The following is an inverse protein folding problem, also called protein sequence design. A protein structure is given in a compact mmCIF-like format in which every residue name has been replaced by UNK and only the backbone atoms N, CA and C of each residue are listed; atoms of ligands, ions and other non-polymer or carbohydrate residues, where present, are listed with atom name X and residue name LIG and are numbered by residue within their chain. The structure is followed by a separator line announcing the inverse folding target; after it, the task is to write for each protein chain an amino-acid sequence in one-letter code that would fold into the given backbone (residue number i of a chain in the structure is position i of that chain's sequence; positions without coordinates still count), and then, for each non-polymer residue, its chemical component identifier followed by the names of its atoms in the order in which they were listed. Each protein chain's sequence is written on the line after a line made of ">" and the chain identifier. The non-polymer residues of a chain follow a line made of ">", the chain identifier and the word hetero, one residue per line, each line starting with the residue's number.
data_IF_316324667007
#
_entry.id   IF_316324667007
#
_cell.length_a   1.000
_cell.length_b   1.000
_cell.length_c   1.000
_cell.angle_alpha   90.00
_cell.angle_beta   90.00
_cell.angle_gamma   90.00
#
_symmetry.space_group_name_H-M   'P 1'
#
loop_
_entity.id
_entity.type
_entity.pdbx_description
1 polymer ?
#
# COMPACT_ATOMS: atom_id res chain seq x y z
N UNK A 1 -42.33 -23.51 10.20
CA UNK A 1 -42.02 -22.61 9.48
C UNK A 1 -41.23 -23.17 8.35
N UNK A 2 -41.89 -23.96 7.13
CA UNK A 2 -42.41 -23.48 6.10
C UNK A 2 -42.14 -22.12 5.57
N UNK A 3 -41.24 -21.98 4.83
CA UNK A 3 -41.71 -21.36 3.14
C UNK A 3 -40.71 -21.09 2.36
N UNK A 4 -40.24 -22.09 1.41
CA UNK A 4 -41.00 -21.87 0.24
C UNK A 4 -40.46 -20.98 -0.88
N UNK A 5 -38.93 -20.88 -1.94
CA UNK A 5 -39.59 -21.21 -2.64
C UNK A 5 -39.45 -20.69 -4.22
N UNK A 6 -38.63 -20.66 -5.17
CA UNK A 6 -38.99 -20.03 -6.79
C UNK A 6 -38.23 -18.71 -7.13
N UNK A 7 -36.91 -19.16 -7.69
CA UNK A 7 -37.35 -18.72 -9.45
C UNK A 7 -37.85 -17.96 -9.81
N UNK A 8 -37.10 -17.48 -10.86
CA UNK A 8 -37.64 -16.29 -11.67
C UNK A 8 -36.73 -16.35 -12.82
N UNK A 9 -36.75 -16.74 -13.95
CA UNK A 9 -36.05 -17.01 -15.49
C UNK A 9 -37.54 -16.59 -16.01
N UNK A 10 -37.16 -15.29 -17.05
CA UNK A 10 -38.01 -14.43 -17.35
C UNK A 10 -37.38 -13.36 -18.17
N UNK A 11 -37.11 -12.66 -19.39
CA UNK A 11 -38.05 -12.98 -20.61
C UNK A 11 -36.85 -12.52 -21.79
N UNK A 12 -37.01 -13.02 -22.73
CA UNK A 12 -36.71 -12.98 -24.06
C UNK A 12 -36.65 -11.18 -24.46
N UNK A 13 -36.00 -11.03 -25.81
CA UNK A 13 -36.88 -9.99 -26.47
C UNK A 13 -36.01 -9.29 -27.96
N UNK A 14 -36.16 -10.29 -28.50
CA UNK A 14 -35.87 -9.22 -30.22
C UNK A 14 -35.76 -8.22 -30.46
N UNK A 15 -35.23 -7.91 -31.46
CA UNK A 15 -35.53 -6.89 -32.32
C UNK A 15 -34.97 -5.38 -32.50
N UNK A 16 -34.37 -4.79 -33.89
CA UNK A 16 -34.53 -4.14 -34.67
C UNK A 16 -33.50 -2.96 -34.92
N UNK A 17 -32.69 -3.15 -35.97
CA UNK A 17 -31.80 -2.21 -35.75
C UNK A 17 -31.82 -0.63 -36.03
N UNK A 18 -30.86 0.26 -36.01
CA UNK A 18 -30.85 1.60 -36.78
C UNK A 18 -29.99 1.68 -37.95
N UNK A 19 -29.93 2.02 -38.87
CA UNK A 19 -29.19 1.97 -40.38
C UNK A 19 -28.81 3.82 -39.42
N UNK A 20 -27.60 4.66 -39.88
CA UNK A 20 -27.34 5.74 -40.07
C UNK A 20 -27.58 6.82 -39.34
N UNK A 21 -25.49 6.98 -39.18
CA UNK A 21 -25.51 8.82 -39.30
C UNK A 21 -23.98 9.07 -38.93
N UNK A 22 -23.38 8.74 -40.24
CA UNK A 22 -22.07 9.28 -40.40
C UNK A 22 -21.94 10.89 -39.87
N UNK A 23 -21.42 11.16 -38.78
CA UNK A 23 -20.55 12.66 -38.88
C UNK A 23 -19.47 12.46 -38.23
N UNK A 24 -18.60 13.29 -39.23
CA UNK A 24 -16.90 12.92 -39.12
C UNK A 24 -16.45 13.85 -38.11
N UNK A 25 -15.66 13.40 -37.32
CA UNK A 25 -14.18 14.48 -37.36
C UNK A 25 -14.57 15.65 -36.82
N UNK A 26 -13.95 15.73 -35.40
CA UNK A 26 -13.40 16.91 -34.57
C UNK A 26 -12.98 16.48 -33.20
N UNK A 27 -12.47 15.04 -32.92
CA UNK A 27 -12.07 14.88 -31.44
C UNK A 27 -10.50 15.72 -31.11
N UNK A 28 -10.89 16.11 -29.98
CA UNK A 28 -10.04 16.83 -29.08
C UNK A 28 -8.68 16.08 -29.16
N UNK A 29 -7.30 16.15 -29.67
CA UNK A 29 -6.48 15.27 -29.39
C UNK A 29 -6.02 15.56 -27.85
N UNK A 30 -6.68 14.38 -27.21
CA UNK A 30 -5.90 13.73 -25.72
C UNK A 30 -4.89 13.36 -26.31
N UNK A 31 -4.24 14.75 -25.54
CA UNK A 31 -2.53 13.99 -25.84
C UNK A 31 -2.57 12.89 -24.84
N UNK A 32 -1.65 12.16 -24.75
CA UNK A 32 -1.69 11.12 -23.77
C UNK A 32 -0.97 11.60 -23.17
N UNK A 33 -1.14 12.02 -22.14
CA UNK A 33 -0.58 11.69 -21.07
C UNK A 33 -0.39 10.25 -20.79
N UNK A 34 1.29 10.21 -20.71
CA UNK A 34 2.21 10.06 -20.36
C UNK A 34 2.00 9.03 -19.28
N UNK A 35 1.16 7.83 -19.17
CA UNK A 35 0.79 7.07 -18.35
C UNK A 35 2.23 6.03 -18.05
N UNK A 36 3.20 7.19 -16.89
CA UNK A 36 4.59 6.41 -16.50
C UNK A 36 3.86 5.35 -16.76
N UNK A 37 4.86 4.15 -17.58
CA UNK A 37 4.72 2.74 -17.00
C UNK A 37 5.55 2.41 -16.08
N UNK A 38 4.55 1.82 -15.58
CA UNK A 38 4.94 1.28 -13.96
C UNK A 38 5.91 0.45 -13.85
N UNK A 39 7.27 0.68 -13.93
CA UNK A 39 8.15 0.06 -14.07
C UNK A 39 7.80 -1.54 -13.16
N UNK A 40 8.42 -2.58 -13.59
CA UNK A 40 7.91 -3.61 -13.38
C UNK A 40 9.44 -4.11 -12.17
N UNK A 41 9.38 -4.30 -11.00
CA UNK A 41 10.63 -4.27 -10.14
C UNK A 41 10.82 -5.58 -9.82
N UNK A 42 9.97 -6.81 -10.44
CA UNK A 42 10.28 -8.36 -9.64
C UNK A 42 9.75 -8.22 -8.36
N UNK A 43 9.71 -7.78 -7.26
CA UNK A 43 9.66 -7.86 -5.85
C UNK A 43 8.38 -7.31 -5.20
N UNK A 44 7.78 -7.77 -3.70
CA UNK A 44 6.96 -7.16 -3.24
C UNK A 44 5.32 -7.51 -3.37
N UNK A 45 5.42 -8.17 -4.66
CA UNK A 45 4.09 -8.26 -4.80
C UNK A 45 3.55 -9.79 -3.86
N UNK A 46 2.37 -10.30 -3.54
CA UNK A 46 2.45 -11.40 -2.95
C UNK A 46 3.11 -12.96 -3.94
N UNK A 47 3.54 -13.60 -3.22
CA UNK A 47 3.91 -15.03 -3.86
C UNK A 47 5.29 -14.24 -4.62
N UNK A 48 6.33 -12.98 -4.60
CA UNK A 48 7.63 -12.44 -5.26
C UNK A 48 8.27 -12.27 -4.23
N UNK A 49 9.27 -12.45 -4.39
CA UNK A 49 10.55 -12.35 -3.15
C UNK A 49 10.22 -10.48 -2.71
N UNK A 50 10.48 -10.49 -1.25
CA UNK A 50 10.16 -9.30 -1.03
C UNK A 50 11.04 -7.83 -1.41
N UNK A 51 10.91 -6.87 -1.58
CA UNK A 51 11.93 -5.57 -2.19
C UNK A 51 13.03 -5.29 -1.15
N UNK A 52 13.81 -4.50 -1.08
CA UNK A 52 15.10 -4.32 0.16
C UNK A 52 14.45 -3.64 1.02
N UNK A 53 13.91 -2.77 1.02
CA UNK A 53 13.22 -2.01 2.11
C UNK A 53 12.29 -2.88 3.05
N UNK A 54 11.09 -3.94 2.53
CA UNK A 54 10.79 -4.34 2.81
C UNK A 54 10.99 -5.66 3.06
N UNK A 55 11.70 -6.31 2.90
CA UNK A 55 12.37 -7.53 3.88
C UNK A 55 13.37 -6.92 4.85
N UNK A 56 14.11 -5.97 4.54
CA UNK A 56 14.80 -4.94 5.95
C UNK A 56 13.92 -5.06 7.06
N UNK A 57 12.77 -4.10 6.54
CA UNK A 57 11.90 -3.88 7.64
C UNK A 57 11.09 -4.84 8.23
N UNK A 58 10.62 -6.28 7.34
CA UNK A 58 10.32 -7.27 8.22
C UNK A 58 11.13 -7.87 9.22
N UNK A 59 12.57 -7.98 8.73
CA UNK A 59 13.37 -9.06 9.61
C UNK A 59 13.55 -7.81 10.80
N UNK A 60 13.55 -6.51 10.61
CA UNK A 60 13.75 -5.94 11.83
C UNK A 60 12.46 -5.76 13.03
N UNK A 61 11.49 -5.60 12.28
CA UNK A 61 10.32 -5.34 12.74
C UNK A 61 9.31 -6.53 13.32
N UNK A 62 9.51 -7.77 12.67
CA UNK A 62 8.33 -8.53 12.91
C UNK A 62 8.05 -9.62 14.06
N UNK A 63 9.65 -9.53 14.28
CA UNK A 63 9.84 -10.78 15.93
C UNK A 63 9.29 -9.54 16.64
N UNK A 64 9.51 -8.29 17.05
CA UNK A 64 9.07 -7.80 17.87
C UNK A 64 7.43 -7.23 17.85
N UNK A 65 7.35 -6.86 16.76
CA UNK A 65 5.84 -6.65 16.41
C UNK A 65 4.51 -7.73 16.97
N UNK A 66 5.45 -9.51 16.51
CA UNK A 66 4.35 -10.48 16.70
C UNK A 66 5.10 -11.11 18.26
N UNK A 67 5.79 -10.30 18.84
CA UNK A 67 5.90 -10.78 20.46
C UNK A 67 4.67 -9.72 21.16
N UNK A 68 4.60 -8.54 21.02
CA UNK A 68 3.60 -7.88 21.88
C UNK A 68 4.54 -7.36 22.74
N UNK A 69 6.37 -6.89 22.76
CA UNK A 69 6.72 -7.02 23.51
C UNK A 69 6.97 -5.31 23.75
N UNK A 70 6.55 -4.10 24.30
CA UNK A 70 7.02 -2.89 24.45
C UNK A 70 8.34 -2.61 23.93
N UNK A 71 9.24 -2.95 24.95
CA UNK A 71 10.72 -3.10 24.78
C UNK A 71 11.60 -3.53 23.21
N UNK A 72 11.05 -4.38 23.11
CA UNK A 72 11.38 -4.93 21.57
C UNK A 72 11.13 -4.29 20.84
N UNK A 73 9.61 -3.73 20.80
CA UNK A 73 9.14 -2.80 19.70
C UNK A 73 9.68 -1.22 20.02
N UNK A 74 10.40 -0.94 20.94
CA UNK A 74 11.19 0.29 21.07
C UNK A 74 12.21 0.19 20.16
N UNK A 75 13.29 -1.27 20.82
CA UNK A 75 14.61 -1.34 20.12
C UNK A 75 14.62 -1.10 19.10
N UNK A 76 13.54 -1.95 18.45
CA UNK A 76 13.31 -2.03 17.02
C UNK A 76 13.22 -0.92 16.03
N UNK A 77 11.73 0.21 16.72
CA UNK A 77 11.75 1.70 16.16
C UNK A 77 13.12 2.11 16.47
N UNK A 78 13.69 2.30 17.31
CA UNK A 78 14.95 2.67 17.17
C UNK A 78 16.37 2.25 16.31
N UNK A 79 16.28 1.31 16.06
CA UNK A 79 17.29 1.20 14.84
C UNK A 79 16.79 1.31 13.77
N UNK A 80 15.22 1.76 13.49
CA UNK A 80 14.64 2.19 12.43
C UNK A 80 14.95 3.51 11.85
N UNK A 81 15.03 3.92 13.46
CA UNK A 81 15.06 5.46 13.17
C UNK A 81 16.60 6.09 12.64
N UNK A 82 17.72 5.13 12.63
CA UNK A 82 18.76 5.08 12.22
C UNK A 82 18.91 5.02 10.63
N UNK A 83 17.70 4.66 10.28
CA UNK A 83 18.05 4.39 8.62
C UNK A 83 16.93 5.14 7.87
N UNK A 84 17.06 6.62 8.08
CA UNK A 84 16.29 7.23 7.42
C UNK A 84 16.80 7.43 5.45
N UNK A 85 15.58 6.90 4.20
CA UNK A 85 15.43 6.89 3.39
C UNK A 85 15.92 8.76 2.91
N UNK A 86 16.14 8.92 1.44
CA UNK A 86 16.33 10.11 1.56
C UNK A 86 14.99 10.54 0.54
N UNK A 87 14.71 12.25 1.32
CA UNK A 87 13.43 12.43 1.37
C UNK A 87 12.20 12.24 2.15
N UNK A 88 12.98 11.75 3.25
CA UNK A 88 11.46 11.30 4.24
C UNK A 88 12.29 11.93 5.20
N UNK A 89 11.73 13.14 5.47
CA UNK A 89 12.15 13.97 6.42
C UNK A 89 11.34 13.96 8.22
N UNK A 90 10.21 12.84 8.04
CA UNK A 90 9.90 12.90 9.14
C UNK A 90 9.71 11.39 9.87
N UNK A 91 10.66 10.35 8.99
CA UNK A 91 10.97 8.78 9.49
C UNK A 91 11.58 8.91 10.68
N UNK A 92 12.70 9.45 10.96
CA UNK A 92 13.59 9.76 12.49
C UNK A 92 12.38 9.72 13.52
N UNK A 93 11.82 11.10 13.35
CA UNK A 93 10.30 11.37 14.32
C UNK A 93 9.58 10.51 14.52
N UNK A 94 8.63 9.92 13.33
CA UNK A 94 7.72 8.93 13.44
C UNK A 94 8.57 7.64 14.29
N UNK A 95 9.47 7.25 13.80
CA UNK A 95 10.27 6.03 14.50
C UNK A 95 10.23 6.18 15.94
N UNK A 96 10.90 7.59 16.29
CA UNK A 96 11.15 7.64 17.58
C UNK A 96 9.27 7.91 18.71
N UNK A 97 8.44 8.53 17.91
CA UNK A 97 7.88 8.68 18.30
C UNK A 97 7.20 7.59 18.62
N UNK A 98 7.18 6.71 17.59
CA UNK A 98 6.49 4.94 17.96
C UNK A 98 7.38 4.38 19.31
N UNK A 99 9.00 4.39 19.16
CA UNK A 99 9.47 3.81 20.13
C UNK A 99 9.22 4.46 21.68
N UNK A 100 9.18 5.59 21.60
CA UNK A 100 8.57 6.44 23.25
C UNK A 100 7.21 6.09 23.61
N UNK A 101 6.26 5.66 22.34
CA UNK A 101 5.06 4.95 22.92
C UNK A 101 5.09 3.49 23.73
N UNK A 102 6.34 2.52 22.81
CA UNK A 102 6.08 1.29 22.98
C UNK A 102 7.09 1.21 24.17
N UNK A 103 7.82 1.95 24.46
CA UNK A 103 8.31 2.24 26.14
C UNK A 103 7.58 1.84 27.20
N UNK A 104 6.34 2.96 26.91
CA UNK A 104 5.02 3.37 27.92
C UNK A 104 4.10 2.28 28.23
N UNK A 105 4.35 1.19 27.27
CA UNK A 105 3.51 -0.05 27.03
C UNK A 105 2.45 0.28 26.40
N UNK A 106 2.01 1.50 25.53
CA UNK A 106 1.26 2.60 24.73
C UNK A 106 1.26 1.52 23.07
N UNK A 107 0.94 -0.01 23.04
CA UNK A 107 1.37 -0.92 21.79
C UNK A 107 0.52 -0.65 21.02
N UNK A 108 -0.70 0.55 20.99
CA UNK A 108 -1.83 0.51 19.80
C UNK A 108 -1.22 1.95 19.70
N UNK A 109 -0.14 2.87 20.66
CA UNK A 109 -0.19 4.20 19.70
C UNK A 109 1.25 3.68 19.26
N UNK A 110 2.06 2.64 19.43
CA UNK A 110 3.58 2.39 18.62
C UNK A 110 2.54 1.83 17.44
N UNK A 111 2.00 1.41 16.89
CA UNK A 111 0.80 0.46 15.82
C UNK A 111 0.81 1.86 15.02
N UNK A 112 -0.30 3.22 16.07
CA UNK A 112 -0.46 4.62 15.20
C UNK A 112 0.70 5.09 14.69
N UNK A 113 1.98 5.15 14.89
CA UNK A 113 3.13 5.54 14.60
C UNK A 113 3.85 4.94 13.30
N UNK A 114 3.72 3.22 13.08
CA UNK A 114 3.54 2.29 12.07
C UNK A 114 2.65 2.75 10.87
N UNK A 115 1.45 3.42 11.47
CA UNK A 115 0.35 3.36 10.24
C UNK A 115 0.75 4.74 9.74
N UNK A 116 0.76 5.93 10.39
CA UNK A 116 1.44 6.84 10.01
C UNK A 116 2.47 7.35 9.19
N UNK A 117 3.99 6.41 9.22
CA UNK A 117 4.89 6.39 8.63
C UNK A 117 4.76 5.48 7.11
N UNK A 118 3.70 4.49 7.03
CA UNK A 118 3.70 3.66 6.07
C UNK A 118 2.65 4.77 5.05
N UNK A 119 1.36 5.41 5.06
CA UNK A 119 0.88 6.13 5.09
C UNK A 119 1.32 7.43 4.48
N UNK A 120 2.39 8.02 4.95
CA UNK A 120 3.07 8.96 4.27
C UNK A 120 4.23 8.50 3.62
N UNK A 121 5.46 7.86 3.30
CA UNK A 121 5.95 7.23 2.61
C UNK A 121 5.62 6.25 2.35
N UNK A 122 4.89 4.97 2.26
CA UNK A 122 5.12 3.89 1.37
C UNK A 122 4.59 3.49 -0.08
N UNK A 123 3.86 4.93 -0.17
CA UNK A 123 3.21 5.57 -1.71
C UNK A 123 4.92 5.78 -2.66
N UNK A 124 5.60 6.98 -2.16
CA UNK A 124 6.79 7.57 -2.34
C UNK A 124 8.21 6.39 -2.82
N UNK A 125 8.06 5.86 -1.59
CA UNK A 125 8.80 4.55 -1.26
C UNK A 125 8.43 3.65 -2.44
N UNK A 126 7.38 3.00 -2.66
CA UNK A 126 7.01 2.23 -4.00
C UNK A 126 7.32 3.08 -5.23
N UNK A 127 7.39 4.45 -5.90
CA UNK A 127 7.71 4.77 -7.20
C UNK A 127 9.02 5.16 -7.23
N UNK A 128 9.61 6.05 -6.36
CA UNK A 128 11.03 6.29 -6.42
C UNK A 128 12.20 5.29 -6.06
N UNK A 129 12.19 4.33 -5.05
CA UNK A 129 13.16 3.70 -3.92
C UNK A 129 13.05 2.20 -4.50
N UNK A 130 11.68 1.82 -4.98
CA UNK A 130 11.32 -0.36 -4.76
C UNK A 130 12.85 -0.63 -4.82
N UNK A 131 14.20 -0.29 -5.46
CA UNK A 131 15.38 -0.88 -5.59
C UNK A 131 16.40 -0.88 -4.68
N UNK A 132 15.97 0.24 -3.88
CA UNK A 132 16.81 0.22 -2.71
C UNK A 132 16.73 0.30 -1.16
N UNK A 133 17.26 -0.04 -0.28
CA UNK A 133 16.71 0.13 0.97
C UNK A 133 16.63 1.11 1.73
N UNK A 134 18.03 1.94 1.59
CA UNK A 134 18.36 3.51 2.07
C UNK A 134 18.91 4.28 0.82
#
# INVERSE_FOLDING_TARGET
>A
MSMSKLMSVVLMGVGIGFAGAAWAAGGTTDVPSSVAEKKDFGCGAKGQKPCPMQGWMKTVMQSATNSGDGAKIAEALEYVATKPPPGMAKWVAISKEGAEKAKKGDIDGAKASCKSCHDMYKKQYKEELRANAF
#
